data_IF_260912656434
#
_entry.id   IF_260912656434
#
_cell.length_a   1.000
_cell.length_b   1.000
_cell.length_c   1.000
_cell.angle_alpha   90.00
_cell.angle_beta   90.00
_cell.angle_gamma   90.00
#
_symmetry.space_group_name_H-M   'P 1'
#
loop_
_entity.id
_entity.type
_entity.pdbx_description
1 polymer ?
#
# COMPACT_ATOMS: atom_id res chain seq x y z
N UNK A 1 -9.44 14.01 30.34
CA UNK A 1 -9.46 12.64 29.12
C UNK A 1 -9.53 13.45 28.21
N UNK A 2 -8.68 14.01 26.64
CA UNK A 2 -9.15 14.20 25.67
C UNK A 2 -10.29 13.44 24.68
N UNK A 3 -11.57 14.34 24.76
CA UNK A 3 -12.44 13.43 23.37
C UNK A 3 -11.79 13.54 22.33
N UNK A 4 -11.40 11.69 21.70
CA UNK A 4 -11.12 11.92 20.23
C UNK A 4 -12.29 11.64 19.35
N UNK A 5 -12.59 12.45 18.25
CA UNK A 5 -13.04 11.63 17.90
C UNK A 5 -11.98 10.66 16.30
N UNK A 6 -12.99 9.47 16.07
CA UNK A 6 -12.32 8.76 14.95
C UNK A 6 -13.02 8.59 13.93
N UNK A 7 -12.24 9.27 13.21
CA UNK A 7 -12.88 9.12 11.56
C UNK A 7 -12.23 8.02 10.62
N UNK A 8 -13.16 7.42 10.46
CA UNK A 8 -12.99 5.95 9.91
C UNK A 8 -13.38 6.11 8.21
N UNK A 9 -12.53 6.45 7.72
CA UNK A 9 -12.93 6.18 5.79
C UNK A 9 -12.34 5.39 5.22
N UNK A 10 -11.91 4.03 5.32
CA UNK A 10 -12.44 3.02 5.09
C UNK A 10 -13.38 2.17 4.09
N UNK A 11 -14.71 2.60 4.56
CA UNK A 11 -15.64 2.25 4.09
C UNK A 11 -16.30 3.50 2.25
N UNK A 12 -15.60 4.59 2.59
CA UNK A 12 -15.79 5.93 1.65
C UNK A 12 -14.47 5.60 0.25
N UNK A 13 -13.32 4.79 0.87
CA UNK A 13 -12.44 4.53 0.19
C UNK A 13 -12.66 3.10 -0.66
N UNK A 14 -13.00 2.23 -0.02
CA UNK A 14 -13.38 1.26 -0.84
C UNK A 14 -14.48 1.22 -1.69
N UNK A 15 -14.93 1.80 -1.61
CA UNK A 15 -16.47 1.89 -2.08
C UNK A 15 -16.00 2.78 -3.49
N UNK A 16 -15.62 4.14 -3.50
CA UNK A 16 -15.36 4.58 -4.56
C UNK A 16 -14.20 3.71 -5.55
N UNK A 17 -13.23 2.91 -4.89
CA UNK A 17 -12.91 1.66 -5.89
C UNK A 17 -13.75 0.80 -6.60
N UNK A 18 -14.97 0.54 -5.59
CA UNK A 18 -15.65 -0.81 -6.41
C UNK A 18 -16.48 0.02 -7.37
N UNK A 19 -16.84 1.57 -7.05
CA UNK A 19 -17.33 2.07 -8.15
C UNK A 19 -16.97 2.35 -9.28
N UNK A 20 -15.35 2.67 -9.24
CA UNK A 20 -14.12 3.07 -10.33
C UNK A 20 -14.31 1.91 -11.41
N UNK A 21 -14.03 1.03 -10.64
CA UNK A 21 -13.68 -1.05 -11.00
C UNK A 21 -15.20 -1.18 -12.04
N UNK A 22 -16.35 -1.03 -11.68
CA UNK A 22 -17.36 -1.46 -11.87
C UNK A 22 -17.30 -0.52 -13.52
N UNK A 23 -17.15 0.56 -13.46
CA UNK A 23 -17.28 1.83 -14.60
C UNK A 23 -16.42 1.41 -15.59
N UNK A 24 -15.08 0.58 -14.87
CA UNK A 24 -13.73 0.24 -15.81
C UNK A 24 -14.06 -0.60 -16.69
N UNK A 25 -14.44 -2.02 -15.51
CA UNK A 25 -15.17 -2.87 -16.63
C UNK A 25 -16.61 -2.66 -18.02
N UNK A 26 -17.09 -1.46 -17.48
CA UNK A 26 -18.13 -1.29 -18.57
C UNK A 26 -17.32 -0.35 -19.70
N UNK A 27 -16.60 0.42 -19.28
CA UNK A 27 -15.78 1.22 -20.40
C UNK A 27 -15.19 0.48 -21.39
N UNK A 28 -14.78 -0.97 -20.74
CA UNK A 28 -14.15 -2.23 -21.53
C UNK A 28 -14.75 -2.48 -22.40
N UNK A 29 -16.11 -3.08 -22.13
CA UNK A 29 -17.10 -3.75 -22.85
C UNK A 29 -17.29 -3.40 -23.90
N UNK A 30 -17.91 -1.86 -23.89
CA UNK A 30 -17.58 -0.80 -24.96
C UNK A 30 -16.74 -0.23 -25.76
N UNK A 31 -15.43 -0.92 -25.37
CA UNK A 31 -14.35 -0.17 -26.18
C UNK A 31 -13.78 0.99 -25.72
N UNK A 32 -14.32 1.87 -25.12
CA UNK A 32 -13.78 3.37 -24.58
C UNK A 32 -12.45 3.00 -23.90
N UNK A 33 -11.78 4.38 -24.10
CA UNK A 33 -10.64 4.57 -23.56
C UNK A 33 -10.91 4.38 -21.71
N UNK A 34 -9.97 3.95 -21.17
CA UNK A 34 -9.93 4.05 -19.97
C UNK A 34 -9.15 4.72 -18.66
N UNK A 35 -8.53 5.13 -19.34
CA UNK A 35 -7.12 6.07 -18.76
C UNK A 35 -7.99 6.71 -17.17
N UNK A 36 -9.23 7.01 -17.80
CA UNK A 36 -9.91 7.95 -16.57
C UNK A 36 -10.60 7.01 -15.57
N UNK A 37 -10.28 6.17 -15.90
CA UNK A 37 -10.30 4.93 -14.98
C UNK A 37 -9.10 4.12 -14.07
N UNK A 38 -8.38 4.03 -14.83
CA UNK A 38 -6.90 3.29 -14.75
C UNK A 38 -6.31 4.20 -13.53
N UNK A 39 -6.15 5.43 -14.00
CA UNK A 39 -5.16 6.33 -13.05
C UNK A 39 -5.45 6.15 -11.75
N UNK A 40 -6.68 6.45 -11.58
CA UNK A 40 -7.52 6.36 -9.70
C UNK A 40 -7.76 5.20 -9.61
N UNK A 41 -7.91 4.13 -10.23
CA UNK A 41 -7.69 3.13 -9.50
C UNK A 41 -6.29 2.54 -8.90
N UNK A 42 -5.40 2.90 -9.74
CA UNK A 42 -3.64 2.67 -9.44
C UNK A 42 -3.85 3.60 -8.00
N UNK A 43 -4.56 5.08 -7.81
CA UNK A 43 -4.14 5.49 -6.81
C UNK A 43 -4.45 4.80 -5.19
N UNK A 44 -6.10 4.70 -5.48
CA UNK A 44 -6.96 4.04 -4.95
C UNK A 44 -5.67 2.34 -4.12
N UNK A 45 -6.01 1.97 -5.28
CA UNK A 45 -5.36 0.43 -4.41
C UNK A 45 -4.22 0.82 -3.81
N UNK A 46 -2.97 1.67 -3.88
CA UNK A 46 -1.74 1.94 -3.23
C UNK A 46 -2.05 2.75 -1.77
N UNK A 47 -3.70 3.60 -2.06
CA UNK A 47 -3.74 4.39 -0.69
C UNK A 47 -4.38 3.05 0.24
N UNK A 48 -5.37 1.93 -0.68
CA UNK A 48 -5.86 1.31 0.69
C UNK A 48 -4.80 -0.05 1.01
N UNK A 49 -3.63 -0.37 0.20
CA UNK A 49 -2.42 -1.32 1.11
C UNK A 49 -1.80 -0.31 2.09
N UNK A 50 -1.59 1.02 1.64
CA UNK A 50 -0.81 1.79 2.74
C UNK A 50 -1.35 2.13 4.28
N UNK A 51 -2.81 2.63 3.58
CA UNK A 51 -3.90 2.44 5.07
C UNK A 51 -3.75 1.58 5.74
N UNK A 52 -3.90 -0.03 5.07
CA UNK A 52 -4.30 -1.12 5.42
C UNK A 52 -2.89 -1.14 6.46
N UNK A 53 -1.95 -1.41 5.99
CA UNK A 53 -0.25 -1.89 7.12
C UNK A 53 0.02 -0.71 7.84
N UNK A 54 -0.81 0.31 7.48
CA UNK A 54 -0.34 1.55 8.94
C UNK A 54 -1.40 1.22 10.07
N UNK A 55 -2.56 0.96 9.35
CA UNK A 55 -3.56 0.58 10.51
C UNK A 55 -3.19 -0.70 11.54
N UNK A 56 -2.69 -1.59 10.83
CA UNK A 56 -2.40 -3.25 11.51
C UNK A 56 -0.92 -2.76 12.35
N UNK A 57 0.05 -1.93 11.94
CA UNK A 57 0.87 -1.90 12.75
C UNK A 57 0.97 -0.71 13.71
N UNK A 58 0.48 0.29 13.56
CA UNK A 58 -0.26 1.60 14.78
C UNK A 58 -1.27 1.05 15.59
N UNK A 59 -2.42 0.05 15.33
CA UNK A 59 -2.99 -0.56 16.25
C UNK A 59 -2.18 -1.41 16.99
N UNK A 60 -1.25 -2.42 16.55
CA UNK A 60 -0.53 -3.36 17.32
C UNK A 60 0.66 -2.47 18.15
N UNK A 61 1.25 -1.57 18.17
CA UNK A 61 1.75 -0.37 18.81
C UNK A 61 1.07 0.03 19.71
N UNK A 62 0.01 0.08 19.70
CA UNK A 62 -1.51 1.24 20.61
C UNK A 62 -1.38 -0.05 21.59
N UNK A 63 -1.88 -1.17 21.68
CA UNK A 63 -2.34 -2.24 21.91
C UNK A 63 -0.87 -2.38 23.01
N UNK A 64 0.04 -2.75 22.42
CA UNK A 64 1.72 -3.08 23.38
C UNK A 64 1.96 -2.10 24.73
N UNK A 65 1.63 -0.40 23.75
CA UNK A 65 1.74 0.90 24.87
C UNK A 65 1.08 0.55 25.85
N UNK A 66 -0.77 0.18 25.61
CA UNK A 66 -1.43 0.12 26.32
C UNK A 66 -1.42 -0.50 27.85
N UNK A 67 -0.50 -1.78 27.24
CA UNK A 67 -0.41 -3.09 28.29
C UNK A 67 0.90 -3.36 29.33
N UNK A 68 1.98 -1.76 28.41
CA UNK A 68 2.90 -1.42 30.02
C UNK A 68 2.56 -0.26 30.40
N UNK A 69 1.63 0.57 30.34
CA UNK A 69 0.68 1.75 30.70
C UNK A 69 -0.07 0.60 32.25
N UNK A 70 -0.93 -0.22 31.63
CA UNK A 70 -1.17 -1.19 32.85
C UNK A 70 -0.15 -1.56 33.70
N UNK A 71 0.61 -2.44 33.12
CA UNK A 71 1.36 -2.75 34.19
C UNK A 71 2.22 -1.78 35.00
N UNK A 72 2.50 -0.68 34.36
CA UNK A 72 3.60 0.51 35.42
C UNK A 72 2.56 1.19 36.03
N UNK A 73 1.12 0.85 35.81
CA UNK A 73 -0.21 1.73 37.00
C UNK A 73 -0.17 0.58 37.87
N UNK A 74 0.00 -0.81 37.45
CA UNK A 74 -0.24 -1.91 38.68
C UNK A 74 1.02 -1.84 39.36
N UNK A 75 2.26 -1.24 38.91
CA UNK A 75 3.28 -1.05 39.85
C UNK A 75 3.33 -0.14 40.28
N UNK A 76 2.08 0.79 40.01
CA UNK A 76 2.34 2.64 40.97
C UNK A 76 2.93 3.73 40.29
N UNK A 77 3.38 3.31 39.21
CA UNK A 77 4.19 4.58 37.96
C UNK A 77 3.20 5.63 37.79
N UNK A 78 3.71 6.63 38.36
CA UNK A 78 2.77 8.00 38.17
C UNK A 78 2.72 8.44 36.18
N UNK A 79 4.25 8.31 35.90
CA UNK A 79 4.99 9.20 34.96
C UNK A 79 5.66 7.50 33.57
N UNK A 80 5.10 7.96 32.76
CA UNK A 80 6.04 7.51 31.11
C UNK A 80 7.33 6.86 31.10
N UNK A 81 7.53 5.63 31.11
CA UNK A 81 9.21 5.71 31.19
C UNK A 81 9.41 5.84 29.99
N UNK A 82 10.85 5.61 29.73
CA UNK A 82 11.53 5.54 28.11
C UNK A 82 11.30 4.39 27.46
N UNK A 83 10.74 3.31 27.35
CA UNK A 83 9.99 2.90 26.47
C UNK A 83 8.83 3.07 25.90
N UNK A 84 7.81 3.40 26.88
CA UNK A 84 6.62 4.33 26.51
C UNK A 84 6.61 5.36 25.85
N UNK A 85 7.81 6.48 25.85
CA UNK A 85 7.98 7.40 25.28
C UNK A 85 8.43 6.85 24.23
N UNK A 86 9.13 5.84 24.05
CA UNK A 86 10.23 5.51 22.27
C UNK A 86 9.05 4.87 21.69
N UNK A 87 7.61 4.37 22.08
CA UNK A 87 6.68 3.57 21.38
C UNK A 87 5.84 5.12 20.99
N UNK A 88 5.69 5.82 21.72
CA UNK A 88 4.53 7.13 21.25
C UNK A 88 5.47 8.06 20.39
N UNK A 89 6.62 7.69 19.91
CA UNK A 89 7.62 8.23 19.07
C UNK A 89 7.39 7.62 17.82
N UNK A 90 7.35 6.25 18.12
CA UNK A 90 7.47 5.27 17.01
C UNK A 90 5.70 5.56 16.44
N UNK A 91 5.07 5.07 17.24
CA UNK A 91 3.80 6.10 17.17
C UNK A 91 3.08 6.89 15.97
N UNK A 92 3.90 8.07 16.39
CA UNK A 92 3.25 9.50 15.82
C UNK A 92 4.37 9.37 14.50
N UNK A 93 5.29 8.55 14.09
CA UNK A 93 6.45 8.21 12.94
C UNK A 93 5.49 7.34 12.24
N UNK A 94 4.24 6.92 12.40
CA UNK A 94 3.88 5.67 11.94
C UNK A 94 2.56 6.59 11.31
N UNK A 95 1.81 7.62 11.63
CA UNK A 95 0.72 8.23 11.55
C UNK A 95 1.37 9.42 10.80
N UNK A 96 2.49 10.12 10.94
CA UNK A 96 2.93 11.50 10.74
C UNK A 96 3.68 11.40 9.05
N UNK A 97 2.60 10.55 8.38
CA UNK A 97 3.34 10.61 7.03
C UNK A 97 4.65 10.49 6.08
N UNK A 98 4.74 8.92 5.86
CA UNK A 98 5.65 7.94 5.17
C UNK A 98 5.41 7.22 4.45
N UNK A 99 5.80 7.33 3.41
CA UNK A 99 5.63 6.25 2.26
C UNK A 99 5.75 4.93 2.57
N UNK A 100 5.53 4.17 1.06
CA UNK A 100 5.83 2.68 1.86
C UNK A 100 6.99 2.42 2.18
N UNK A 101 8.28 2.95 1.36
CA UNK A 101 9.49 2.55 1.68
C UNK A 101 9.95 2.82 3.57
N UNK A 102 8.92 3.76 4.00
CA UNK A 102 8.68 3.56 5.65
C UNK A 102 8.51 2.64 6.19
N UNK A 103 7.14 1.92 5.72
CA UNK A 103 6.27 0.91 6.23
C UNK A 103 7.00 -0.19 5.73
N UNK A 104 7.71 -0.72 4.90
CA UNK A 104 8.77 -1.49 4.84
C UNK A 104 9.94 -1.66 5.90
N UNK A 105 10.43 -0.71 6.19
CA UNK A 105 11.24 -0.85 7.58
C UNK A 105 11.07 -0.96 8.73
N UNK A 106 9.79 -0.14 9.02
CA UNK A 106 9.10 0.19 10.15
C UNK A 106 8.20 -1.62 10.46
N UNK A 107 7.81 -2.18 9.44
CA UNK A 107 7.48 -3.40 9.18
C UNK A 107 8.70 -4.28 9.97
N UNK A 108 9.56 -4.40 8.94
CA UNK A 108 11.04 -5.44 9.18
C UNK A 108 10.83 -5.08 10.92
N UNK A 109 11.59 -4.03 11.30
CA UNK A 109 11.63 -3.21 12.42
C UNK A 109 11.15 -4.01 13.74
N UNK A 110 9.63 -3.52 13.44
CA UNK A 110 8.42 -4.46 14.79
C UNK A 110 8.41 -5.70 14.75
N UNK A 111 7.55 -6.02 13.09
CA UNK A 111 7.19 -7.53 13.43
C UNK A 111 8.16 -8.72 12.64
N UNK A 112 9.62 -8.20 12.80
CA UNK A 112 10.32 -9.27 11.34
C UNK A 112 10.18 -9.56 10.54
N UNK A 113 8.72 -8.83 9.82
CA UNK A 113 7.96 -9.17 8.32
C UNK A 113 9.13 -8.24 7.28
N UNK A 114 9.73 -9.08 6.67
CA UNK A 114 10.46 -8.03 4.71
C UNK A 114 8.98 -8.22 4.04
N UNK A 115 8.10 -6.88 3.73
CA UNK A 115 7.16 -6.74 2.99
C UNK A 115 7.61 -6.89 1.29
N UNK A 116 9.14 -7.08 1.16
CA UNK A 116 9.67 -7.23 0.00
C UNK A 116 10.14 -8.56 -0.21
N UNK A 117 9.97 -9.60 0.12
CA UNK A 117 10.43 -10.70 0.16
C UNK A 117 9.67 -12.11 -0.99
N UNK A 118 10.31 -12.88 -1.91
CA UNK A 118 10.16 -13.36 -2.94
C UNK A 118 9.68 -14.59 -3.18
N UNK A 119 9.29 -15.22 -0.99
CA UNK A 119 8.44 -16.33 -1.20
C UNK A 119 6.57 -16.09 -0.90
N UNK A 120 6.31 -14.90 -0.68
CA UNK A 120 4.92 -14.39 -0.37
C UNK A 120 3.66 -14.92 -1.43
N UNK A 121 3.95 -15.10 -2.42
CA UNK A 121 3.01 -16.04 -3.93
C UNK A 121 2.59 -14.45 -4.10
N UNK A 122 2.80 -13.34 -4.19
CA UNK A 122 2.47 -12.14 -4.67
C UNK A 122 4.06 -12.36 -5.59
N UNK A 123 3.80 -11.00 -6.79
CA UNK A 123 5.08 -10.27 -7.19
C UNK A 123 5.46 -8.80 -6.63
N UNK A 124 6.34 -9.20 -6.06
CA UNK A 124 6.80 -7.97 -4.95
C UNK A 124 7.14 -6.54 -5.81
N UNK A 125 7.83 -6.92 -7.04
CA UNK A 125 8.14 -6.07 -8.15
C UNK A 125 6.64 -5.30 -8.52
N UNK A 126 5.71 -5.78 -8.76
CA UNK A 126 4.80 -5.01 -8.81
C UNK A 126 3.51 -4.54 -7.98
N UNK A 127 3.92 -4.71 -6.56
CA UNK A 127 3.74 -4.06 -5.53
C UNK A 127 4.74 -2.39 -5.11
N UNK A 128 5.71 -2.70 -5.53
CA UNK A 128 6.90 -1.60 -5.42
C UNK A 128 6.51 -0.60 -7.36
N UNK A 129 6.18 -1.39 -7.89
CA UNK A 129 5.77 -0.29 -9.71
C UNK A 129 4.71 0.01 -8.88
N UNK A 130 3.63 -0.55 -8.46
CA UNK A 130 2.34 0.43 -8.04
C UNK A 130 2.77 1.16 -7.29
N UNK A 131 3.53 1.62 -6.11
CA UNK A 131 3.80 2.67 -5.20
C UNK A 131 4.81 3.96 -6.16
N UNK A 132 5.56 2.91 -6.68
CA UNK A 132 6.55 3.46 -7.78
C UNK A 132 5.65 4.93 -8.84
N UNK A 133 4.92 4.25 -9.31
CA UNK A 133 3.57 4.33 -10.26
C UNK A 133 2.76 5.64 -9.93
N UNK A 134 2.05 5.41 -8.34
CA UNK A 134 1.49 6.26 -7.74
C UNK A 134 2.17 7.63 -6.89
N UNK A 135 3.63 7.65 -6.95
CA UNK A 135 4.31 9.04 -6.60
C UNK A 135 4.58 9.44 -7.97
N UNK A 136 5.08 9.04 -9.68
CA UNK A 136 5.08 9.75 -10.31
C UNK A 136 4.12 10.23 -11.19
N UNK A 137 2.40 9.73 -10.89
CA UNK A 137 1.75 9.88 -11.16
C UNK A 137 1.15 10.96 -10.55
N UNK A 138 0.90 10.86 -9.23
CA UNK A 138 0.57 12.55 -8.43
C UNK A 138 1.18 13.21 -8.59
N UNK A 139 2.69 13.32 -8.63
CA UNK A 139 3.13 14.48 -8.63
C UNK A 139 3.00 15.18 -10.05
N UNK A 140 2.61 14.69 -11.23
CA UNK A 140 2.27 14.87 -12.40
C UNK A 140 3.56 15.61 -13.06
N UNK A 141 4.43 14.71 -13.07
CA UNK A 141 5.68 15.46 -13.45
C UNK A 141 6.44 14.58 -14.70
N UNK A 142 6.96 14.84 -16.00
CA UNK A 142 7.37 14.33 -16.33
C UNK A 142 8.25 12.93 -16.35
N UNK A 143 7.94 11.30 -17.15
CA UNK A 143 8.75 10.51 -16.89
C UNK A 143 9.80 10.25 -17.61
N UNK A 144 10.86 11.02 -17.08
CA UNK A 144 12.07 10.35 -18.31
C UNK A 144 12.28 9.09 -17.90
N UNK A 145 12.20 8.30 -18.70
CA UNK A 145 12.31 6.85 -18.63
C UNK A 145 13.75 6.43 -19.69
N UNK A 146 14.97 5.52 -19.42
CA UNK A 146 16.22 5.99 -19.49
C UNK A 146 15.98 4.70 -21.00
N UNK A 147 16.38 4.43 -22.36
CA UNK A 147 16.28 3.80 -23.09
C UNK A 147 17.30 2.50 -23.04
N UNK A 148 18.09 2.68 -22.17
CA UNK A 148 19.63 1.79 -21.71
C UNK A 148 19.31 1.44 -20.72
N UNK A 149 19.65 0.13 -19.97
CA UNK A 149 20.30 0.26 -18.70
C UNK A 149 21.37 1.30 -17.50
N UNK A 150 21.09 2.17 -16.91
CA UNK A 150 22.30 2.94 -16.34
C UNK A 150 23.78 1.85 -16.27
N UNK A 151 24.54 1.88 -16.53
CA UNK A 151 25.90 1.58 -16.40
C UNK A 151 26.66 2.17 -14.90
N UNK A 152 26.17 2.81 -14.40
CA UNK A 152 26.91 3.59 -12.99
C UNK A 152 27.32 2.77 -12.14
N UNK A 153 28.51 2.77 -11.95
CA UNK A 153 28.85 1.76 -10.40
C UNK A 153 28.64 2.95 -9.34
N UNK A 154 27.61 4.13 -9.36
CA UNK A 154 27.73 4.46 -8.15
C UNK A 154 26.41 4.46 -7.52
N UNK A 155 25.28 3.58 -7.62
CA UNK A 155 24.23 3.82 -7.14
C UNK A 155 23.47 4.37 -6.27
N UNK A 156 24.49 5.50 -5.61
CA UNK A 156 23.95 6.29 -4.64
C UNK A 156 23.53 7.80 -5.50
N UNK A 157 23.30 8.02 -6.90
CA UNK A 157 23.22 8.86 -7.08
C UNK A 157 21.42 9.19 -7.58
N UNK A 158 20.93 10.38 -7.05
CA UNK A 158 19.20 10.36 -6.99
C UNK A 158 18.81 9.51 -8.67
N UNK A 159 19.72 10.33 -9.79
CA UNK A 159 19.09 9.91 -11.19
C UNK A 159 19.17 8.18 -11.51
N UNK A 160 20.11 7.79 -10.87
CA UNK A 160 20.37 6.01 -11.51
C UNK A 160 19.05 5.48 -10.27
N UNK A 161 18.92 5.61 -9.16
CA UNK A 161 17.92 5.31 -8.65
C UNK A 161 16.32 5.09 -8.70
N UNK A 162 16.53 6.68 -9.49
CA UNK A 162 14.78 6.71 -10.11
C UNK A 162 14.95 6.36 -10.99
N UNK A 163 15.71 5.90 -12.09
CA UNK A 163 15.95 5.51 -13.13
C UNK A 163 15.90 3.70 -13.35
N UNK A 164 16.03 3.13 -11.87
CA UNK A 164 15.98 1.40 -11.81
C UNK A 164 14.73 1.33 -11.53
N UNK A 165 14.54 1.95 -10.67
CA UNK A 165 12.60 2.23 -10.60
C UNK A 165 11.54 2.24 -11.31
N UNK A 166 11.99 3.25 -12.62
CA UNK A 166 11.33 3.68 -13.73
C UNK A 166 11.50 1.95 -14.62
N UNK A 167 12.74 1.70 -14.46
CA UNK A 167 13.22 0.18 -15.56
C UNK A 167 12.37 -1.06 -14.71
N UNK A 168 12.04 -1.15 -13.35
CA UNK A 168 11.14 -2.15 -13.02
C UNK A 168 9.81 -2.02 -13.10
N UNK A 169 9.61 -0.63 -12.72
CA UNK A 169 7.61 -0.45 -13.55
C UNK A 169 7.59 -0.99 -15.08
N UNK A 170 7.78 -0.62 -15.96
CA UNK A 170 8.09 -1.09 -17.18
C UNK A 170 8.76 -2.23 -17.69
N UNK A 171 9.11 -3.51 -16.59
CA UNK A 171 9.30 -4.44 -16.51
C UNK A 171 8.27 -5.03 -16.31
N UNK A 172 7.33 -4.51 -15.25
CA UNK A 172 5.96 -4.92 -14.83
C UNK A 172 4.73 -4.57 -15.74
N UNK A 173 4.85 -3.50 -15.94
CA UNK A 173 3.92 -2.83 -17.21
C UNK A 173 4.19 -3.71 -18.47
N UNK A 174 4.94 -4.28 -19.10
CA UNK A 174 4.83 -5.01 -19.85
C UNK A 174 4.66 -6.36 -19.88
N UNK A 175 4.75 -7.23 -18.56
CA UNK A 175 4.53 -8.52 -17.82
C UNK A 175 2.93 -8.33 -18.03
N UNK A 176 2.18 -7.30 -17.88
CA UNK A 176 1.06 -7.23 -17.29
C UNK A 176 0.33 -6.41 -18.94
N UNK A 177 0.90 -5.60 -19.80
CA UNK A 177 0.03 -5.46 -21.19
C UNK A 177 1.25 -5.70 -22.45
N UNK A 178 1.60 -5.80 -22.35
CA UNK A 178 3.10 -6.11 -23.78
C UNK A 178 3.40 -4.82 -24.07
N UNK A 179 3.13 -3.73 -23.28
CA UNK A 179 3.88 -2.40 -23.68
C UNK A 179 4.93 -2.08 -23.07
N UNK A 180 6.12 -1.21 -23.11
CA UNK A 180 6.91 -0.69 -22.46
C UNK A 180 6.81 0.97 -22.38
N UNK A 181 5.55 1.34 -22.91
CA UNK A 181 5.32 2.70 -22.90
C UNK A 181 4.06 2.76 -21.48
N UNK A 182 5.05 3.64 -20.39
CA UNK A 182 3.83 3.77 -19.32
C UNK A 182 2.33 4.27 -19.49
N UNK A 183 2.22 5.69 -20.46
CA UNK A 183 0.99 6.11 -21.28
C UNK A 183 0.27 5.36 -21.52
N UNK A 184 0.82 4.28 -22.69
CA UNK A 184 -0.05 3.36 -23.32
C UNK A 184 -0.39 2.30 -22.82
N UNK A 185 0.37 2.01 -21.29
CA UNK A 185 0.02 0.79 -20.34
C UNK A 185 -1.01 1.51 -19.51
N UNK A 186 -0.94 2.90 -19.26
CA UNK A 186 -2.21 3.49 -18.39
C UNK A 186 -3.57 3.61 -19.27
N UNK A 187 -3.57 3.21 -20.61
CA UNK A 187 -4.60 2.76 -21.31
C UNK A 187 -5.27 1.71 -21.45
N UNK A 188 -4.22 0.76 -20.92
CA UNK A 188 -4.72 -0.41 -20.96
C UNK A 188 -5.48 -1.25 -19.57
N UNK A 189 -6.59 -2.06 -20.29
CA UNK A 189 -7.85 -2.25 -19.62
C UNK A 189 -7.28 -2.98 -18.45
N UNK A 190 -6.09 -4.17 -18.54
CA UNK A 190 -6.01 -4.62 -17.89
C UNK A 190 -5.07 -4.80 -16.44
N UNK A 191 -4.55 -3.28 -16.40
CA UNK A 191 -3.70 -3.22 -15.78
C UNK A 191 -3.89 -2.82 -14.19
N UNK A 192 -5.17 -2.33 -14.30
CA UNK A 192 -5.85 -2.04 -12.86
C UNK A 192 -6.29 -3.43 -12.33
N UNK A 193 -6.88 -4.42 -12.85
CA UNK A 193 -7.20 -5.82 -12.79
C UNK A 193 -5.66 -6.67 -12.20
N UNK A 194 -4.41 -6.15 -12.97
CA UNK A 194 -3.67 -6.89 -12.71
C UNK A 194 -2.93 -6.29 -10.87
N UNK A 195 -3.01 -4.85 -11.12
CA UNK A 195 -2.57 -4.73 -9.49
C UNK A 195 -3.67 -5.21 -8.46
N UNK A 196 -4.61 -4.92 -8.80
CA UNK A 196 -5.44 -5.51 -7.83
C UNK A 196 -5.45 -6.85 -7.04
N UNK A 197 -5.35 -7.42 -8.43
CA UNK A 197 -4.84 -9.01 -8.09
C UNK A 197 -3.63 -9.48 -6.70
N UNK A 198 -2.53 -8.55 -7.65
CA UNK A 198 -1.21 -8.47 -6.59
C UNK A 198 -1.66 -8.04 -5.41
N UNK A 199 -1.83 -6.94 -5.15
CA UNK A 199 -2.84 -6.22 -4.16
C UNK A 199 -3.31 -6.72 -3.04
N UNK A 200 -4.03 -8.17 -3.37
CA UNK A 200 -4.74 -8.92 -2.70
C UNK A 200 -4.47 -9.87 -2.34
N UNK A 201 -3.27 -10.30 -3.03
CA UNK A 201 -2.54 -11.61 -2.75
C UNK A 201 -1.63 -10.83 -1.34
N UNK A 202 -0.95 -9.70 -1.52
CA UNK A 202 -0.05 -9.08 -0.72
C UNK A 202 -1.09 -9.07 0.20
N UNK A 203 -1.61 -8.57 0.63
CA UNK A 203 -2.53 -7.94 1.99
C UNK A 203 -2.33 -9.42 2.87
N UNK A 204 -3.06 -10.55 1.82
CA UNK A 204 -3.27 -11.73 2.21
C UNK A 204 -2.34 -12.46 3.06
N UNK A 205 -1.03 -12.59 2.30
CA UNK A 205 -0.28 -12.96 2.61
C UNK A 205 0.70 -12.24 4.31
N UNK A 206 0.61 -11.13 3.92
CA UNK A 206 1.43 -10.29 4.73
C UNK A 206 0.39 -10.58 5.84
N UNK A 207 -1.02 -10.58 5.91
CA UNK A 207 -1.66 -10.19 7.16
C UNK A 207 -1.72 -11.60 8.04
N UNK A 208 -1.63 -12.94 7.60
CA UNK A 208 -1.08 -14.44 7.55
C UNK A 208 -0.14 -14.24 8.66
N UNK A 209 1.13 -13.73 8.27
CA UNK A 209 2.63 -13.96 9.24
C UNK A 209 2.21 -12.68 10.45
N UNK A 210 1.43 -11.70 10.45
CA UNK A 210 0.98 -10.79 11.72
C UNK A 210 0.56 -11.75 13.06
N UNK A 211 0.71 -11.63 13.95
CA UNK A 211 0.30 -11.82 15.65
C UNK A 211 -1.00 -11.76 15.58
N UNK A 212 -1.98 -12.87 15.17
CA UNK A 212 -3.33 -12.75 14.78
C UNK A 212 -3.68 -12.85 16.16
N UNK A 213 -3.27 -13.06 17.75
CA UNK A 213 -3.70 -12.36 18.74
C UNK A 213 -3.69 -10.84 19.32
N UNK A 214 -3.31 -10.23 18.01
CA UNK A 214 -2.74 -8.63 18.67
C UNK A 214 -3.40 -8.10 17.33
N UNK A 215 -3.79 -8.33 15.96
CA UNK A 215 -4.14 -7.39 14.98
C UNK A 215 -5.18 -7.92 14.53
N UNK A 216 -6.00 -6.93 14.68
CA UNK A 216 -7.59 -6.51 13.77
C UNK A 216 -7.24 -6.37 12.86
N UNK A 217 -8.02 -6.96 12.06
CA UNK A 217 -8.21 -7.23 10.40
C UNK A 217 -8.66 -5.64 9.66
N UNK A 218 -9.54 -5.21 10.31
CA UNK A 218 -9.50 -3.86 10.04
C UNK A 218 -10.70 -3.89 8.91
N UNK A 219 -11.49 -2.50 8.94
CA UNK A 219 -12.50 -2.64 7.45
C UNK A 219 -12.05 -3.05 6.56
N UNK A 220 -10.58 -1.58 6.19
CA UNK A 220 -10.10 -1.51 5.03
C UNK A 220 -9.99 -2.96 4.24
N UNK A 221 -9.44 -3.58 5.12
CA UNK A 221 -8.78 -4.98 4.21
C UNK A 221 -9.66 -6.10 4.31
N UNK A 222 -10.68 -6.28 5.43
CA UNK A 222 -11.78 -6.84 5.07
C UNK A 222 -13.16 -6.50 3.48
N UNK A 223 -13.18 -5.20 3.65
CA UNK A 223 -13.82 -4.74 2.41
C UNK A 223 -13.00 -5.07 1.24
N UNK A 224 -12.08 -4.90 1.19
CA UNK A 224 -10.99 -4.69 -0.06
C UNK A 224 -10.79 -6.70 -0.60
N UNK A 225 -10.67 -7.45 0.56
CA UNK A 225 -10.52 -8.73 0.24
C UNK A 225 -11.57 -9.43 -0.60
N UNK A 226 -12.71 -8.80 0.26
CA UNK A 226 -14.03 -9.17 -0.36
C UNK A 226 -14.36 -8.32 -1.55
N UNK A 227 -14.03 -7.78 -1.76
CA UNK A 227 -14.31 -6.90 -3.34
C UNK A 227 -13.74 -7.95 -4.72
N UNK A 228 -14.66 -7.85 -5.65
CA UNK A 228 -14.50 -8.57 -7.15
C UNK A 228 -14.28 -7.35 -7.85
N UNK A 229 -13.29 -7.21 -8.55
CA UNK A 229 -12.50 -6.40 -9.86
C UNK A 229 -13.64 -6.17 -10.96
N UNK A 230 -14.34 -5.05 -10.47
CA UNK A 230 -15.59 -4.77 -11.51
C UNK A 230 -16.71 -5.71 -11.59
N UNK A 231 -17.18 -6.21 -10.41
CA UNK A 231 -18.03 -7.02 -10.32
C UNK A 231 -19.11 -6.63 -8.96
N UNK A 232 -20.12 -7.00 -8.90
CA UNK A 232 -20.85 -6.43 -7.64
C UNK A 232 -20.88 -7.68 -7.05
N UNK A 233 -19.86 -7.85 -5.71
CA UNK A 233 -19.26 -8.88 -4.74
C UNK A 233 -20.16 -8.93 -3.03
N UNK A 234 -21.20 -7.33 -2.85
CA UNK A 234 -21.18 -7.33 -1.75
C UNK A 234 -23.22 -8.25 -1.81
N UNK A 235 -23.13 -9.40 -1.62
CA UNK A 235 -23.96 -10.08 -0.72
C UNK A 235 -24.60 -9.26 0.21
N UNK A 236 -25.42 -8.08 0.15
CA UNK A 236 -25.88 -7.70 1.81
C UNK A 236 -26.75 -8.34 2.14
#
# INVERSE_FOLDING_TARGET
MAHHYVLETADALTLSYEILALEHKRSQSLGFETYRTTFPLLMLNASIIEGTLRFWLASSVKHEMARLIEQGTQLGKTEKDKAEQLLEKFLIEIEGSGGFEKLVSQYNFYFDISLVAKNQGYDQEAIKALFTLRNVLAHGTAVIAPKHPASSPDKENYVDNWQSRLQQVNTVIFAATGTSDVYAALKDYRLPEYFFGQSKTFLKSIYAMLPQHTVNAGIAYSAFTDLSFGFRGRTR
#
